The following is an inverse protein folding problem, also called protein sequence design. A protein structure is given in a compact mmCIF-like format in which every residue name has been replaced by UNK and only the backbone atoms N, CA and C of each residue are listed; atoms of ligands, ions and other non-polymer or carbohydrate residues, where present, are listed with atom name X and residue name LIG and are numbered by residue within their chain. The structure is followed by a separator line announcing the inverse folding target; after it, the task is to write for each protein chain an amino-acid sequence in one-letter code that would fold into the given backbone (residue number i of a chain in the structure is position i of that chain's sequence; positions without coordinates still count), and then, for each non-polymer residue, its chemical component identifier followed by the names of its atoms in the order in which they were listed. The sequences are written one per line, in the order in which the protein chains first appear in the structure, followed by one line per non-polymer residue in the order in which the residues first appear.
data_IF_145874626924
#
_entry.id   IF_145874626924
#
_cell.length_a   1.000
_cell.length_b   1.000
_cell.length_c   1.000
_cell.angle_alpha   90.00
_cell.angle_beta   90.00
_cell.angle_gamma   90.00
#
_symmetry.space_group_name_H-M   'P 1'
#
loop_
_entity.id
_entity.type
_entity.pdbx_description
1 polymer ?
#
# COMPACT_ATOMS: atom_id res chain seq x y z
N UNK A 1 -5.97 -2.18 -1.21
CA UNK A 1 -7.49 -2.13 -0.30
C UNK A 1 -8.28 -3.02 -0.30
N UNK A 2 -9.19 -3.51 0.05
CA UNK A 2 -9.77 -4.70 -0.11
C UNK A 2 -11.17 -3.96 -0.59
N UNK A 3 -11.46 -4.88 -1.66
CA UNK A 3 -12.55 -4.91 -2.87
C UNK A 3 -13.57 -4.93 -2.09
N UNK A 4 -14.27 -3.77 -1.85
CA UNK A 4 -16.04 -3.14 -1.14
C UNK A 4 -16.37 -2.50 -2.18
N UNK A 5 -17.42 -2.77 -3.14
CA UNK A 5 -18.11 -1.47 -4.11
C UNK A 5 -18.32 -1.11 -3.60
N UNK A 6 -17.47 -0.12 -2.46
CA UNK A 6 -17.94 1.39 -2.17
C UNK A 6 -16.64 2.10 -1.92
N UNK A 7 -16.25 3.44 -2.66
CA UNK A 7 -15.47 4.24 -2.20
C UNK A 7 -15.01 3.76 -0.87
N UNK A 8 -13.62 3.76 -1.02
CA UNK A 8 -12.68 4.01 0.19
C UNK A 8 -13.05 5.49 1.03
N UNK A 9 -13.23 5.62 1.97
CA UNK A 9 -13.83 6.89 2.77
C UNK A 9 -12.53 7.20 4.06
N UNK A 10 -11.93 8.33 3.57
CA UNK A 10 -10.82 9.13 4.84
C UNK A 10 -11.79 9.41 5.98
N UNK A 11 -10.94 8.67 6.92
CA UNK A 11 -11.73 8.32 8.52
C UNK A 11 -11.57 10.00 8.98
N UNK A 12 -11.80 10.87 10.17
CA UNK A 12 -12.06 11.71 10.81
C UNK A 12 -10.43 11.74 11.35
N UNK A 13 -9.80 13.05 10.48
CA UNK A 13 -8.34 13.22 11.33
C UNK A 13 -7.41 12.56 10.38
N UNK A 14 -7.77 11.90 9.17
CA UNK A 14 -6.77 11.15 8.34
C UNK A 14 -6.44 12.03 7.43
N UNK A 15 -4.49 12.16 7.48
CA UNK A 15 -3.96 13.26 6.17
C UNK A 15 -4.86 12.89 5.05
N UNK A 16 -4.62 13.95 3.92
CA UNK A 16 -4.40 13.18 2.61
C UNK A 16 -4.11 12.40 2.20
N UNK A 17 -4.50 11.59 1.29
CA UNK A 17 -4.22 10.05 0.59
C UNK A 17 -3.55 10.76 -0.41
N UNK A 18 -1.99 10.67 -0.41
CA UNK A 18 -0.92 11.00 -2.07
C UNK A 18 -0.91 9.83 -3.58
N UNK A 19 -2.01 8.55 -3.26
CA UNK A 19 -2.49 8.15 -4.12
C UNK A 19 -3.79 7.73 -4.43
N UNK A 20 -4.44 7.37 -5.43
CA UNK A 20 -5.67 6.69 -5.61
C UNK A 20 -5.78 4.96 -5.11
N UNK A 21 -6.46 4.32 -4.36
CA UNK A 21 -7.35 3.43 -3.95
C UNK A 21 -6.65 1.95 -4.79
N UNK A 22 -6.09 1.15 -4.20
CA UNK A 22 -5.15 -0.08 -4.76
C UNK A 22 -6.36 -1.09 -4.54
N UNK A 23 -6.69 -1.86 -5.56
CA UNK A 23 -7.70 -2.94 -5.41
C UNK A 23 -6.98 -4.12 -4.58
N UNK A 24 -7.26 -4.88 -3.82
CA UNK A 24 -7.01 -5.82 -2.93
C UNK A 24 -7.76 -7.35 -3.14
N UNK A 25 -7.86 -8.24 -3.63
CA UNK A 25 -8.68 -9.56 -3.32
C UNK A 25 -8.12 -10.08 -2.02
N UNK A 26 -8.98 -10.28 -1.08
CA UNK A 26 -8.46 -11.45 -0.09
C UNK A 26 -9.71 -12.79 -0.33
N UNK A 27 -8.65 -13.68 0.13
CA UNK A 27 -8.42 -15.06 -0.29
C UNK A 27 -8.96 -16.17 0.66
N UNK A 28 -9.16 -15.58 2.16
CA UNK A 28 -9.12 -16.33 2.56
C UNK A 28 -10.43 -16.32 3.45
N UNK A 29 -11.30 -17.13 3.68
CA UNK A 29 -12.64 -16.92 4.17
C UNK A 29 -12.15 -16.15 5.50
N UNK A 30 -13.69 -15.22 6.11
CA UNK A 30 -13.67 -14.70 7.43
C UNK A 30 -12.41 -13.80 7.58
N UNK A 31 -11.67 -13.70 7.06
CA UNK A 31 -9.80 -12.33 7.42
C UNK A 31 -10.89 -11.60 6.59
N UNK A 32 -10.72 -10.21 7.34
CA UNK A 32 -11.08 -8.31 6.76
C UNK A 32 -9.86 -8.13 7.43
N UNK A 33 -9.27 -7.11 6.03
CA UNK A 33 -8.43 -5.56 6.90
C UNK A 33 -8.99 -5.10 7.23
N UNK A 34 -9.35 -3.98 8.51
CA UNK A 34 -10.10 -3.01 9.01
C UNK A 34 -9.93 -1.75 8.11
N UNK A 35 -10.73 -0.90 8.22
CA UNK A 35 -11.23 -0.07 7.25
C UNK A 35 -9.73 1.49 7.50
N UNK A 36 -9.52 1.49 8.60
CA UNK A 36 -8.53 2.32 8.62
C UNK A 36 -6.67 1.49 8.19
N UNK A 37 -7.26 0.32 7.41
CA UNK A 37 -5.51 -0.44 7.13
C UNK A 37 -5.15 0.81 5.85
N UNK A 38 -3.65 0.88 5.74
CA UNK A 38 -3.57 2.34 4.42
C UNK A 38 -2.14 1.15 4.29
N UNK A 39 -1.63 1.54 2.93
CA UNK A 39 -0.93 0.56 2.45
C UNK A 39 0.47 2.22 2.68
N UNK A 40 1.63 1.77 2.40
CA UNK A 40 3.18 2.82 2.82
C UNK A 40 3.72 2.44 1.43
N UNK A 41 3.49 3.21 0.57
CA UNK A 41 4.86 2.96 -0.91
C UNK A 41 5.78 2.99 -0.27
N UNK A 42 5.91 3.96 0.53
CA UNK A 42 7.57 4.68 0.58
C UNK A 42 8.60 3.46 1.81
N UNK A 43 7.89 2.28 2.48
CA UNK A 43 7.95 1.81 2.99
C UNK A 43 8.17 -0.13 3.02
N UNK A 44 9.02 -0.02 1.81
CA UNK A 44 9.22 -1.37 1.09
C UNK A 44 10.44 -2.42 2.14
N UNK A 45 9.81 -3.47 2.46
CA UNK A 45 10.47 -4.49 3.34
C UNK A 45 10.72 -5.82 3.07
N UNK A 46 12.10 -6.28 3.05
CA UNK A 46 12.04 -7.41 1.95
C UNK A 46 11.95 -8.87 3.34
N UNK A 47 10.87 -9.89 3.19
CA UNK A 47 10.60 -10.72 3.80
C UNK A 47 11.27 -12.20 3.84
N UNK A 48 12.29 -12.86 4.75
CA UNK A 48 12.95 -13.64 4.33
C UNK A 48 12.17 -15.14 4.38
N UNK A 49 12.82 -15.63 3.15
CA UNK A 49 11.83 -16.99 3.19
C UNK A 49 11.16 -18.31 4.36
N UNK A 50 12.47 -18.23 5.29
CA UNK A 50 12.15 -19.02 6.99
C UNK A 50 10.82 -18.10 7.26
N UNK A 51 10.88 -16.45 7.21
CA UNK A 51 9.38 -16.14 8.14
C UNK A 51 8.29 -16.82 7.89
N UNK A 52 7.58 -17.27 9.05
CA UNK A 52 6.32 -17.76 8.61
C UNK A 52 5.53 -16.39 8.79
N UNK A 53 4.81 -16.42 7.15
CA UNK A 53 3.74 -15.03 7.12
C UNK A 53 2.18 -16.00 6.89
N UNK A 54 1.18 -15.00 6.91
CA UNK A 54 -0.04 -15.91 6.57
C UNK A 54 -0.77 -14.76 5.02
N UNK A 55 -0.99 -15.39 4.29
CA UNK A 55 -0.94 -15.00 3.06
C UNK A 55 -2.63 -14.72 3.19
N UNK A 56 -2.61 -13.90 3.15
CA UNK A 56 -4.62 -13.09 3.24
C UNK A 56 -4.93 -13.01 1.98
N UNK A 57 -4.02 -12.80 0.55
CA UNK A 57 -4.51 -12.27 -0.45
C UNK A 57 -3.76 -11.81 -1.69
N UNK A 58 -3.74 -10.64 -2.44
CA UNK A 58 -3.36 -10.20 -3.70
C UNK A 58 -3.41 -8.94 -3.96
N UNK A 59 -2.73 -8.07 -4.65
CA UNK A 59 -3.31 -6.99 -5.22
C UNK A 59 -3.43 -6.91 -6.53
N UNK A 60 -4.59 -6.81 -6.96
CA UNK A 60 -5.60 -7.17 -8.48
C UNK A 60 -4.51 -6.99 -9.33
N UNK A 61 -4.41 -7.30 -10.23
CA UNK A 61 -3.17 -7.03 -11.10
C UNK A 61 -3.62 -6.27 -12.56
N UNK A 62 -4.76 -6.06 -12.78
CA UNK A 62 -4.81 -5.00 -13.84
C UNK A 62 -4.62 -3.53 -13.11
N UNK A 63 -4.27 -3.62 -11.54
CA UNK A 63 -4.19 -2.15 -11.02
C UNK A 63 -2.18 -1.97 -10.71
N UNK A 64 -1.80 -2.88 -11.60
CA UNK A 64 0.13 -3.27 -10.72
C UNK A 64 0.68 -2.23 -11.28
N UNK A 65 0.51 -1.13 -12.41
CA UNK A 65 0.72 -0.29 -12.91
C UNK A 65 0.84 0.82 -12.08
N UNK A 66 -0.32 1.27 -11.35
CA UNK A 66 -0.56 2.09 -10.25
C UNK A 66 0.00 1.94 -8.82
N UNK A 67 0.12 0.71 -8.58
CA UNK A 67 0.88 0.31 -7.66
C UNK A 67 2.15 0.73 -7.92
N UNK A 68 3.03 0.15 -8.50
CA UNK A 68 4.49 0.27 -9.50
C UNK A 68 4.92 2.20 -9.11
N UNK A 69 3.83 2.53 -9.90
CA UNK A 69 4.06 4.48 -9.92
C UNK A 69 4.17 4.66 -8.73
N UNK A 70 3.28 4.39 -7.42
CA UNK A 70 2.81 5.11 -6.15
C UNK A 70 4.35 4.26 -5.46
N UNK A 71 5.15 3.52 -6.08
CA UNK A 71 6.28 3.01 -5.04
C UNK A 71 7.50 3.97 -5.57
N UNK A 72 7.76 4.02 -6.88
CA UNK A 72 8.59 4.80 -7.91
C UNK A 72 8.80 6.47 -7.07
N UNK A 73 7.56 6.54 -7.18
CA UNK A 73 7.04 8.14 -6.64
C UNK A 73 7.73 8.22 -5.40
N UNK A 74 7.61 7.51 -4.51
CA UNK A 74 7.38 7.72 -3.19
C UNK A 74 8.99 7.44 -2.80
N UNK A 75 9.87 6.91 -3.31
CA UNK A 75 11.70 6.09 -3.58
C UNK A 75 12.22 7.00 -4.04
N UNK A 76 11.51 7.61 -4.92
CA UNK A 76 12.20 8.97 -5.42
C UNK A 76 11.90 10.10 -4.85
N UNK A 77 11.34 10.32 -4.32
CA UNK A 77 11.22 11.58 -3.42
C UNK A 77 11.93 11.21 -1.97
N UNK A 78 11.93 9.81 -1.78
CA UNK A 78 12.71 9.57 -0.08
C UNK A 78 14.69 9.53 -0.58
N UNK A 79 14.80 9.26 -1.75
CA UNK A 79 16.26 9.52 -2.11
C UNK A 79 16.62 10.64 -2.26
N UNK A 80 15.79 11.52 -3.08
CA UNK A 80 16.16 12.91 -3.35
C UNK A 80 16.32 13.98 -2.08
N UNK A 81 15.18 13.61 -1.22
CA UNK A 81 15.56 14.44 -0.30
C UNK A 81 16.46 14.40 0.85
N UNK A 82 17.12 12.89 0.81
CA UNK A 82 18.61 12.60 1.29
C UNK A 82 19.46 13.54 0.82
N UNK A 83 19.82 14.14 -0.50
CA UNK A 83 20.77 13.56 -1.25
C UNK A 83 20.46 15.87 -0.76
N UNK A 84 19.26 16.59 -0.55
CA UNK A 84 19.20 17.94 -0.21
C UNK A 84 19.43 18.36 0.79
N UNK A 85 19.24 17.74 1.65
CA UNK A 85 19.78 17.52 3.21
C UNK A 85 21.16 17.44 3.92
N UNK A 86 21.83 16.60 2.85
CA UNK A 86 23.35 17.06 2.94
C UNK A 86 24.20 18.02 2.33
N UNK A 87 23.64 19.18 1.85
CA UNK A 87 24.10 20.29 1.43
C UNK A 87 23.87 21.29 2.42
#
# INVERSE_FOLDING_TARGET
MVYHNKPHRLLPNEPELGFPAVRAKLTVEGEKLDKASRVNYSKLVTIEHNVKVFFIGYISPERMDDFAGAVDACWESKTHSHRRSRR
#
